data_IF_345070608256
#
_entry.id   IF_345070608256
#
_cell.length_a   1.000
_cell.length_b   1.000
_cell.length_c   1.000
_cell.angle_alpha   90.00
_cell.angle_beta   90.00
_cell.angle_gamma   90.00
#
_symmetry.space_group_name_H-M   'P 1'
#
loop_
_entity.id
_entity.type
_entity.pdbx_description
1 polymer ?
#
# COMPACT_ATOMS: atom_id res chain seq x y z
N UNK A 1 -18.21 -12.81 -16.08
CA UNK A 1 -17.02 -12.02 -16.37
C UNK A 1 -16.75 -10.74 -16.22
N UNK A 2 -16.76 -9.80 -15.13
CA UNK A 2 -17.19 -8.77 -15.00
C UNK A 2 -15.86 -7.91 -15.24
N UNK A 3 -15.48 -7.28 -16.69
CA UNK A 3 -14.22 -6.66 -17.50
C UNK A 3 -13.93 -5.62 -15.93
N UNK A 4 -12.92 -5.80 -15.66
CA UNK A 4 -12.96 -4.21 -14.97
C UNK A 4 -11.90 -3.16 -15.74
N UNK A 5 -12.95 -2.47 -15.90
CA UNK A 5 -12.63 -0.89 -17.01
C UNK A 5 -11.58 -0.04 -16.27
N UNK A 6 -10.49 0.22 -16.41
CA UNK A 6 -9.52 1.02 -15.81
C UNK A 6 -9.36 2.27 -16.82
N UNK A 7 -10.16 3.42 -16.34
CA UNK A 7 -9.80 4.62 -17.03
C UNK A 7 -8.61 5.65 -16.88
N UNK A 8 -7.58 5.25 -18.02
CA UNK A 8 -6.45 6.29 -18.01
C UNK A 8 -6.61 7.90 -18.64
N UNK A 9 -6.41 8.28 -18.25
CA UNK A 9 -6.33 10.04 -18.06
C UNK A 9 -4.95 10.25 -19.04
N UNK A 10 -5.06 9.99 -20.50
CA UNK A 10 -3.86 10.73 -21.44
C UNK A 10 -3.80 12.03 -21.80
N UNK A 11 -2.38 12.70 -21.61
CA UNK A 11 -2.50 13.85 -22.61
C UNK A 11 -2.98 14.09 -23.57
N UNK A 12 -3.56 14.95 -24.01
CA UNK A 12 -4.42 15.30 -25.67
C UNK A 12 -3.49 16.07 -26.94
N UNK A 13 -2.19 16.52 -26.12
CA UNK A 13 -1.51 17.04 -27.11
C UNK A 13 -1.99 18.33 -27.47
N UNK A 14 -2.89 19.32 -26.81
CA UNK A 14 -3.11 20.27 -26.68
C UNK A 14 -2.70 21.25 -25.33
N UNK A 15 -2.20 20.07 -24.33
CA UNK A 15 -1.88 20.51 -22.76
C UNK A 15 -3.16 20.47 -22.12
N UNK A 16 -4.00 19.72 -22.78
CA UNK A 16 -5.12 19.27 -22.02
C UNK A 16 -5.53 17.54 -21.58
N UNK A 17 -5.89 17.07 -20.65
CA UNK A 17 -5.84 15.96 -20.37
C UNK A 17 -7.43 14.97 -21.02
N UNK A 18 -7.21 14.09 -21.89
CA UNK A 18 -8.42 13.19 -22.48
C UNK A 18 -9.07 11.69 -21.51
N UNK A 19 -9.87 11.38 -21.71
CA UNK A 19 -9.98 10.37 -20.67
C UNK A 19 -9.95 9.55 -22.13
N UNK A 20 -9.72 7.87 -21.90
CA UNK A 20 -9.22 7.48 -23.10
C UNK A 20 -9.83 6.20 -22.31
N UNK A 21 -10.61 5.44 -22.99
CA UNK A 21 -11.59 4.25 -22.90
C UNK A 21 -9.90 3.33 -22.35
N UNK A 22 -10.71 2.57 -21.41
CA UNK A 22 -9.38 1.50 -20.61
C UNK A 22 -8.66 0.37 -21.57
N UNK A 23 -7.51 0.26 -21.71
CA UNK A 23 -7.45 -0.89 -22.79
C UNK A 23 -7.90 -2.32 -22.17
N UNK A 24 -8.21 -2.66 -23.28
CA UNK A 24 -9.60 -3.65 -22.11
C UNK A 24 -8.61 -4.88 -22.07
N UNK A 25 -8.63 -5.46 -21.07
CA UNK A 25 -8.17 -7.27 -20.76
C UNK A 25 -8.44 -7.91 -21.58
N UNK A 26 -7.86 -7.73 -23.22
CA UNK A 26 -7.04 -8.38 -24.16
C UNK A 26 -6.09 -9.76 -24.07
N UNK A 27 -6.33 -10.51 -24.80
CA UNK A 27 -5.41 -12.09 -25.29
C UNK A 27 -4.04 -10.82 -25.62
N UNK A 28 -3.96 -9.99 -26.13
CA UNK A 28 -2.45 -9.70 -26.69
C UNK A 28 -1.95 -8.73 -25.46
N UNK A 29 -2.83 -7.97 -24.68
CA UNK A 29 -1.86 -7.63 -23.07
C UNK A 29 -1.46 -8.65 -22.15
N UNK A 30 -1.80 -9.72 -22.17
CA UNK A 30 -1.11 -11.10 -21.32
C UNK A 30 -0.21 -11.43 -22.38
N UNK A 31 0.03 -12.01 -23.52
CA UNK A 31 0.80 -12.63 -24.34
C UNK A 31 2.02 -12.51 -24.16
N UNK A 32 2.49 -11.21 -23.81
CA UNK A 32 3.59 -10.50 -23.69
C UNK A 32 4.70 -11.00 -22.23
N UNK A 33 3.88 -11.57 -21.71
CA UNK A 33 4.38 -12.04 -20.11
C UNK A 33 5.19 -13.57 -20.74
N UNK A 34 6.02 -14.05 -20.42
CA UNK A 34 6.35 -15.98 -20.27
C UNK A 34 5.66 -16.49 -19.39
N UNK A 35 4.58 -15.64 -18.12
CA UNK A 35 4.54 -16.18 -16.94
C UNK A 35 2.64 -15.60 -17.07
N UNK A 36 1.99 -16.76 -17.18
CA UNK A 36 0.74 -16.38 -16.63
C UNK A 36 0.20 -15.56 -15.13
N UNK A 37 -0.68 -14.84 -15.33
CA UNK A 37 -1.01 -13.46 -14.58
C UNK A 37 -2.27 -14.50 -13.50
N UNK A 38 -1.82 -14.93 -12.16
CA UNK A 38 -2.68 -14.90 -10.97
C UNK A 38 -2.74 -14.16 -10.68
N UNK A 39 -3.98 -14.66 -9.73
CA UNK A 39 -4.43 -13.96 -8.74
C UNK A 39 -4.06 -14.24 -7.14
N UNK A 40 -3.10 -14.03 -6.01
CA UNK A 40 -3.08 -14.25 -4.86
C UNK A 40 -3.26 -13.54 -3.36
N UNK A 41 -3.49 -13.55 -2.26
CA UNK A 41 -4.00 -12.45 -1.72
C UNK A 41 -2.60 -12.18 -1.45
N UNK A 42 -2.21 -10.76 -1.14
CA UNK A 42 -1.21 -9.80 -0.82
C UNK A 42 -0.45 -10.08 0.43
N UNK A 43 -1.20 -11.02 1.78
CA UNK A 43 -0.33 -11.32 2.64
C UNK A 43 0.46 -12.10 2.09
N UNK A 44 0.15 -13.33 1.60
CA UNK A 44 0.51 -14.50 0.69
C UNK A 44 2.08 -14.06 -0.12
N UNK A 45 1.78 -13.24 -1.07
CA UNK A 45 2.39 -12.58 -1.35
C UNK A 45 3.97 -11.96 -0.62
N UNK A 46 3.23 -11.48 0.41
CA UNK A 46 4.46 -10.64 1.09
C UNK A 46 4.80 -11.72 1.94
N UNK A 47 4.56 -12.83 2.70
CA UNK A 47 5.11 -13.57 3.00
C UNK A 47 6.32 -14.58 2.07
N UNK A 48 5.88 -14.88 1.07
CA UNK A 48 7.16 -15.37 -0.14
C UNK A 48 8.12 -14.43 0.19
N UNK A 49 7.78 -13.15 -0.17
CA UNK A 49 8.97 -12.32 -0.21
C UNK A 49 9.62 -12.23 1.58
N UNK A 50 9.07 -12.06 2.38
CA UNK A 50 9.81 -12.27 3.74
C UNK A 50 10.78 -13.34 3.90
N UNK A 51 10.60 -14.48 3.93
CA UNK A 51 10.79 -15.79 3.49
C UNK A 51 12.05 -15.33 2.77
N UNK A 52 12.16 -15.19 1.39
CA UNK A 52 13.28 -15.12 0.43
C UNK A 52 14.39 -13.87 1.32
N UNK A 53 13.86 -12.84 2.09
CA UNK A 53 14.76 -11.83 2.49
C UNK A 53 15.28 -12.60 3.79
N UNK A 54 14.40 -13.88 4.87
CA UNK A 54 14.98 -14.34 5.90
C UNK A 54 16.11 -15.19 5.04
N UNK A 55 16.01 -15.99 4.12
CA UNK A 55 17.11 -16.61 3.35
C UNK A 55 18.12 -16.19 3.17
N UNK A 56 18.25 -15.34 2.65
CA UNK A 56 19.44 -14.72 2.02
C UNK A 56 19.99 -13.58 3.10
N UNK A 57 19.40 -13.12 4.05
CA UNK A 57 19.76 -12.21 5.20
C UNK A 57 19.56 -12.36 6.03
N UNK A 58 19.43 -12.93 6.98
CA UNK A 58 18.92 -13.72 8.61
C UNK A 58 18.92 -12.42 9.27
N UNK A 59 20.14 -11.45 9.37
CA UNK A 59 19.94 -10.31 10.35
C UNK A 59 19.11 -9.30 9.86
N UNK A 60 18.75 -9.63 8.52
CA UNK A 60 17.45 -7.83 8.07
C UNK A 60 16.31 -8.24 8.36
N UNK A 61 15.66 -8.03 9.53
CA UNK A 61 14.30 -7.99 9.97
C UNK A 61 13.72 -6.74 9.73
N UNK A 62 12.27 -6.49 9.34
CA UNK A 62 11.07 -5.63 9.33
C UNK A 62 10.96 -5.23 10.81
N UNK A 63 11.12 -4.17 10.69
CA UNK A 63 10.76 -2.80 12.13
C UNK A 63 9.58 -2.35 12.09
N UNK A 64 8.34 -2.76 12.68
CA UNK A 64 7.12 -1.98 12.57
C UNK A 64 6.76 -1.16 13.66
N UNK A 65 5.70 -1.18 13.40
CA UNK A 65 5.18 0.05 14.27
C UNK A 65 5.95 1.27 14.53
N UNK A 66 6.74 1.94 13.42
CA UNK A 66 7.75 3.12 13.24
C UNK A 66 7.88 4.21 12.44
N UNK A 67 7.80 5.47 13.21
CA UNK A 67 7.01 6.21 11.84
C UNK A 67 8.17 7.07 11.78
N UNK A 68 8.44 7.98 10.86
CA UNK A 68 8.96 9.27 10.62
C UNK A 68 8.69 10.49 11.15
N UNK A 69 9.30 11.54 12.17
CA UNK A 69 8.65 12.58 12.10
C UNK A 69 8.98 13.71 11.67
N UNK A 70 10.88 13.28 11.12
CA UNK A 70 11.70 14.50 10.44
C UNK A 70 12.78 14.08 9.33
N UNK A 71 12.62 14.62 8.32
CA UNK A 71 13.78 13.94 7.07
C UNK A 71 14.20 15.44 7.27
N UNK A 72 15.83 15.38 7.30
CA UNK A 72 16.51 16.69 7.15
C UNK A 72 17.42 15.84 5.99
N UNK A 73 18.22 16.61 4.87
CA UNK A 73 19.66 16.56 4.09
C UNK A 73 20.55 17.63 4.43
N UNK A 74 21.37 17.25 4.29
CA UNK A 74 22.89 17.90 4.19
C UNK A 74 23.71 18.06 3.07
N UNK A 75 23.02 19.31 2.09
CA UNK A 75 23.52 19.10 0.76
C UNK A 75 25.23 19.36 0.36
N UNK A 76 25.82 19.95 1.98
CA UNK A 76 27.78 20.32 1.80
C UNK A 76 27.76 18.47 2.27
N UNK A 77 27.19 18.09 2.28
CA UNK A 77 27.44 15.85 2.60
C UNK A 77 27.08 15.56 1.34
N UNK A 78 26.32 16.20 0.54
CA UNK A 78 25.81 15.19 -0.66
C UNK A 78 26.96 14.74 -1.74
N UNK A 79 28.43 15.39 -1.42
CA UNK A 79 29.11 15.20 -2.83
C UNK A 79 29.96 13.78 -1.92
N UNK A 80 30.07 13.60 -0.81
CA UNK A 80 31.19 12.67 -0.05
C UNK A 80 30.47 11.12 -0.21
N UNK A 81 30.85 10.41 -0.58
CA UNK A 81 29.95 9.02 -1.15
C UNK A 81 30.28 8.56 0.37
N UNK A 82 31.30 8.78 1.31
CA UNK A 82 31.22 8.39 2.49
C UNK A 82 30.59 8.73 3.50
N UNK A 83 30.20 10.24 3.65
CA UNK A 83 29.08 10.76 4.19
C UNK A 83 27.66 10.08 4.51
N UNK A 84 27.27 10.46 5.29
CA UNK A 84 25.88 10.31 5.68
C UNK A 84 24.78 11.62 5.41
N UNK A 85 24.58 12.23 4.19
CA UNK A 85 23.58 13.82 4.46
C UNK A 85 22.13 13.72 4.85
N UNK A 86 21.90 12.25 5.14
CA UNK A 86 20.36 12.48 5.36
C UNK A 86 20.27 11.90 6.95
N UNK A 87 19.53 12.83 7.57
CA UNK A 87 19.22 11.97 9.24
C UNK A 87 17.55 12.32 8.89
N UNK A 88 17.51 11.22 10.22
CA UNK A 88 15.86 10.55 9.81
C UNK A 88 15.52 10.96 11.37
N UNK A 89 14.26 11.72 11.96
CA UNK A 89 13.73 11.03 13.33
C UNK A 89 12.98 10.41 13.57
N UNK A 90 13.03 9.09 13.88
CA UNK A 90 12.35 8.07 13.78
C UNK A 90 11.61 7.90 15.80
N UNK A 91 10.42 7.20 15.43
CA UNK A 91 9.57 7.07 16.56
C UNK A 91 8.50 6.40 16.89
N UNK A 92 9.20 4.95 17.85
CA UNK A 92 8.15 4.22 18.06
C UNK A 92 6.76 4.53 18.04
N UNK A 93 6.06 3.53 17.64
CA UNK A 93 4.55 4.06 18.00
C UNK A 93 4.04 3.15 19.04
N UNK A 94 3.12 3.26 20.17
CA UNK A 94 2.47 2.22 21.94
C UNK A 94 1.86 1.53 20.16
N UNK A 95 1.08 0.35 20.95
CA UNK A 95 0.46 -0.96 20.43
C UNK A 95 -0.77 0.21 19.83
N UNK A 96 -1.48 0.83 21.17
CA UNK A 96 -2.37 1.41 21.17
C UNK A 96 -2.58 2.26 19.07
N UNK A 97 -1.22 3.06 18.97
CA UNK A 97 -0.93 4.20 18.02
C UNK A 97 -0.76 3.25 16.27
N UNK A 98 -0.13 1.50 16.71
CA UNK A 98 0.37 0.97 15.65
C UNK A 98 -0.69 0.21 15.18
N UNK A 99 -1.96 -0.22 15.86
CA UNK A 99 -3.60 -0.53 15.45
C UNK A 99 -4.33 0.49 15.38
N UNK A 100 -4.59 0.94 14.04
CA UNK A 100 -5.90 2.20 13.29
C UNK A 100 -7.16 1.10 13.91
N UNK A 101 -7.86 1.92 14.48
CA UNK A 101 -8.96 1.70 14.88
C UNK A 101 -10.38 1.34 13.24
N UNK A 102 -10.83 0.38 13.45
CA UNK A 102 -11.97 0.24 12.76
C UNK A 102 -12.66 1.48 12.05
N UNK A 103 -12.27 1.85 11.13
CA UNK A 103 -13.03 3.35 10.28
C UNK A 103 -14.86 2.64 9.81
N UNK A 104 -15.23 3.76 10.86
CA UNK A 104 -17.02 3.69 10.63
C UNK A 104 -17.14 1.88 11.73
N UNK A 105 -17.38 1.52 12.74
CA UNK A 105 -18.03 0.87 13.36
C UNK A 105 -18.09 -0.96 12.37
N UNK A 106 -17.22 -0.84 12.06
CA UNK A 106 -16.91 -2.29 11.67
C UNK A 106 -17.23 -3.38 12.29
N UNK A 107 -18.27 -4.03 11.48
CA UNK A 107 -18.82 -5.34 12.71
C UNK A 107 -18.21 -6.80 12.26
N UNK A 108 -17.26 -6.63 12.86
CA UNK A 108 -16.40 -7.91 13.63
C UNK A 108 -15.69 -8.64 12.16
N UNK A 109 -15.71 -8.01 10.97
CA UNK A 109 -15.35 -8.50 9.75
C UNK A 109 -14.00 -7.66 9.75
N UNK A 110 -12.71 -8.39 9.54
CA UNK A 110 -11.16 -7.55 9.23
C UNK A 110 -11.41 -6.31 7.78
N UNK A 111 -11.60 -5.07 7.69
CA UNK A 111 -11.40 -4.81 6.34
C UNK A 111 -10.05 -3.77 6.22
N UNK A 112 -10.29 -3.61 5.11
CA UNK A 112 -8.90 -2.41 4.65
C UNK A 112 -9.57 -1.06 4.57
N UNK A 113 -10.71 -0.50 5.16
CA UNK A 113 -10.89 0.77 4.74
C UNK A 113 -10.27 1.68 5.22
N UNK A 114 -9.16 1.48 6.57
CA UNK A 114 -8.26 2.68 6.79
C UNK A 114 -6.73 2.83 6.19
N UNK A 115 -6.58 1.81 5.20
CA UNK A 115 -5.91 2.31 3.54
C UNK A 115 -6.24 2.28 2.89
N UNK A 116 -7.73 2.52 2.40
CA UNK A 116 -8.44 3.06 1.47
C UNK A 116 -7.97 4.67 0.64
N UNK A 117 -8.15 4.83 -0.39
CA UNK A 117 -8.21 6.41 -0.77
C UNK A 117 -9.01 7.36 -0.21
N UNK A 118 -9.79 6.58 0.36
CA UNK A 118 -11.32 7.13 1.38
C UNK A 118 -10.40 7.73 2.91
N UNK A 119 -9.71 6.91 3.34
CA UNK A 119 -9.42 7.38 4.40
C UNK A 119 -8.54 8.61 4.65
N UNK A 120 -8.72 9.16 5.28
CA UNK A 120 -7.76 10.96 5.42
C UNK A 120 -6.58 10.39 5.26
N UNK A 121 -5.73 11.80 5.16
CA UNK A 121 -4.34 11.63 5.45
C UNK A 121 -3.67 11.48 7.13
N UNK A 122 -3.74 10.53 7.72
CA UNK A 122 -3.81 10.45 8.78
C UNK A 122 -2.16 10.93 9.49
N UNK A 123 -1.49 10.85 8.34
CA UNK A 123 -0.09 10.89 9.17
C UNK A 123 0.41 12.01 9.92
N UNK A 124 -0.11 13.00 9.54
CA UNK A 124 0.04 14.48 10.09
C UNK A 124 -0.28 13.96 11.68
N UNK A 125 -1.62 13.85 11.73
CA UNK A 125 -2.49 13.12 13.10
C UNK A 125 -1.84 12.31 14.01
N UNK A 126 -1.42 11.03 13.12
CA UNK A 126 -0.12 10.29 13.68
C UNK A 126 0.70 10.97 14.70
N UNK A 127 1.83 11.79 13.98
CA UNK A 127 2.87 12.65 14.56
C UNK A 127 1.82 13.59 15.30
N UNK A 128 0.96 14.09 15.41
CA UNK A 128 0.54 15.02 16.14
C UNK A 128 0.22 14.23 17.77
N UNK A 129 -0.52 12.79 17.67
CA UNK A 129 -1.07 12.20 18.43
C UNK A 129 0.07 11.44 19.27
N UNK A 130 1.04 11.27 18.63
CA UNK A 130 2.72 10.55 18.77
C UNK A 130 3.43 11.26 19.66
N UNK A 131 3.06 12.63 19.53
CA UNK A 131 4.33 13.85 20.24
C UNK A 131 3.60 13.72 21.70
N UNK A 132 2.26 13.43 21.90
CA UNK A 132 1.30 13.57 23.28
C UNK A 132 1.94 12.61 24.03
N UNK A 133 2.55 11.55 23.72
CA UNK A 133 2.91 10.06 24.45
C UNK A 133 4.20 9.83 24.48
N UNK A 134 4.85 9.42 25.14
CA UNK A 134 6.25 8.84 26.17
C UNK A 134 7.05 7.64 24.39
N UNK A 135 6.22 7.94 23.25
CA UNK A 135 7.49 6.53 22.52
C UNK A 135 8.50 7.36 22.46
N UNK A 136 9.68 5.77 22.42
CA UNK A 136 10.92 6.44 22.02
C UNK A 136 11.75 6.40 20.97
N UNK A 137 12.28 7.88 21.20
CA UNK A 137 12.77 8.72 19.93
C UNK A 137 14.03 8.03 19.27
N UNK A 138 14.31 8.06 18.24
CA UNK A 138 15.65 7.25 17.43
C UNK A 138 16.03 8.52 16.41
N UNK A 139 17.40 8.74 16.52
CA UNK A 139 18.19 9.65 15.29
C UNK A 139 18.66 8.67 14.29
N UNK A 140 18.47 8.32 12.91
CA UNK A 140 19.17 7.92 12.27
C UNK A 140 19.97 8.47 11.16
N UNK A 141 21.17 8.38 10.94
CA UNK A 141 22.11 8.92 9.64
C UNK A 141 22.06 8.09 9.03
N UNK A 142 21.43 8.58 7.23
CA UNK A 142 21.51 7.22 5.94
C UNK A 142 22.30 8.43 5.07
N UNK A 143 23.08 7.04 4.30
CA UNK A 143 23.29 7.44 2.81
C UNK A 143 22.20 7.89 1.98
N UNK A 144 21.61 6.81 1.68
CA UNK A 144 20.19 6.83 1.24
C UNK A 144 18.66 6.37 2.10
N UNK A 145 17.56 6.88 1.59
CA UNK A 145 16.17 6.51 1.81
C UNK A 145 15.53 6.02 0.38
N UNK A 146 14.78 5.35 0.39
CA UNK A 146 13.68 4.72 0.21
C UNK A 146 12.67 4.69 0.12
N UNK A 147 11.61 5.64 -0.11
CA UNK A 147 9.98 5.96 0.13
C UNK A 147 9.12 5.13 -0.30
N UNK A 148 8.57 3.87 0.74
CA UNK A 148 7.74 2.63 0.25
C UNK A 148 6.50 2.78 0.92
N UNK A 149 6.43 4.31 1.48
CA UNK A 149 5.13 4.63 2.25
C UNK A 149 3.74 4.99 1.44
N UNK A 150 3.37 4.38 0.11
CA UNK A 150 1.92 4.27 0.02
C UNK A 150 1.56 6.08 -0.56
N UNK A 151 0.24 5.62 -1.10
CA UNK A 151 -0.32 6.78 -1.71
C UNK A 151 -0.30 8.27 -1.48
N UNK A 152 -0.24 8.14 0.27
CA UNK A 152 -0.30 9.26 1.12
C UNK A 152 1.27 9.80 1.62
N UNK A 153 2.16 8.94 0.74
CA UNK A 153 3.76 8.94 1.60
C UNK A 153 4.24 10.64 1.86
N UNK A 154 4.23 10.15 3.35
CA UNK A 154 5.58 11.30 3.96
C UNK A 154 6.53 11.81 3.50
N UNK A 155 7.39 10.90 2.91
CA UNK A 155 8.47 10.84 2.30
C UNK A 155 8.73 11.77 1.23
N UNK A 156 7.54 11.90 -0.25
CA UNK A 156 7.16 12.40 -1.03
C UNK A 156 6.85 13.83 -0.45
N UNK A 157 5.86 14.19 0.18
CA UNK A 157 5.71 15.37 1.06
C UNK A 157 6.81 16.11 1.30
N UNK A 158 7.69 15.47 2.40
CA UNK A 158 8.75 16.20 2.61
C UNK A 158 9.41 16.48 1.45
N UNK A 159 9.77 16.33 0.47
CA UNK A 159 10.90 16.38 -0.65
C UNK A 159 10.22 17.70 -1.49
N UNK A 160 8.81 17.52 -0.87
CA UNK A 160 7.92 19.13 -2.00
C UNK A 160 7.85 18.16 -2.85
N UNK A 161 7.64 17.09 -3.34
CA UNK A 161 6.85 16.73 -5.17
C UNK A 161 5.63 16.60 -5.00
N UNK A 162 5.12 17.21 -5.73
CA UNK A 162 3.88 17.50 -5.84
C UNK A 162 3.11 15.81 -6.67
N UNK A 163 2.00 15.60 -6.06
CA UNK A 163 0.72 14.36 -6.54
C UNK A 163 0.01 15.38 -7.47
N UNK A 164 -0.10 15.18 -8.66
CA UNK A 164 -0.97 15.89 -9.67
C UNK A 164 -2.33 14.61 -10.33
N UNK A 165 -2.86 14.96 -10.15
CA UNK A 165 -4.17 13.68 -9.99
C UNK A 165 -5.77 14.76 -9.64
N UNK A 166 -6.63 13.78 -10.01
CA UNK A 166 -7.84 14.73 -10.09
C UNK A 166 -8.94 13.16 -9.36
N UNK A 167 -9.49 13.46 -8.34
CA UNK A 167 -10.52 12.41 -8.08
C UNK A 167 -11.37 11.96 -8.85
N UNK A 168 -12.23 11.11 -9.65
CA UNK A 168 -13.53 10.79 -9.81
C UNK A 168 -14.84 10.47 -8.65
N UNK A 169 -16.02 11.55 -8.98
CA UNK A 169 -16.82 10.87 -8.21
C UNK A 169 -17.38 9.65 -7.98
N UNK A 170 -16.96 8.78 -8.65
CA UNK A 170 -17.23 7.24 -8.58
C UNK A 170 -16.30 6.69 -7.33
N UNK A 171 -17.30 5.42 -6.47
CA UNK A 171 -16.78 4.70 -5.52
C UNK A 171 -16.86 3.86 -6.13
N UNK A 172 -15.56 2.42 -5.58
CA UNK A 172 -16.02 1.46 -6.02
C UNK A 172 -15.98 0.47 -4.81
N UNK A 173 -16.62 -0.45 -4.70
CA UNK A 173 -16.44 -1.38 -3.51
C UNK A 173 -15.71 -2.69 -3.68
N UNK A 174 -14.86 -3.64 -2.90
CA UNK A 174 -14.22 -4.35 -3.03
C UNK A 174 -14.94 -5.84 -1.84
N UNK A 175 -15.36 -6.96 -2.37
CA UNK A 175 -16.07 -7.72 -1.42
C UNK A 175 -15.40 -9.32 -1.31
N UNK A 176 -14.22 -9.75 -0.82
CA UNK A 176 -13.76 -10.60 -0.69
C UNK A 176 -14.24 -11.84 -0.11
N UNK A 177 -15.36 -13.07 -1.01
CA UNK A 177 -15.91 -14.34 0.25
C UNK A 177 -15.24 -15.04 -0.17
N UNK A 178 -14.75 -16.27 0.65
CA UNK A 178 -14.39 -17.63 0.77
C UNK A 178 -15.62 -18.04 1.07
N UNK A 179 -16.10 -18.55 -0.96
CA UNK A 179 -17.44 -19.17 -0.73
C UNK A 179 -16.39 -20.87 -0.95
N UNK A 180 -16.51 -21.60 0.34
CA UNK A 180 -16.40 -23.06 -0.13
C UNK A 180 -17.67 -23.43 -0.43
N UNK A 181 -17.56 -23.90 -2.26
CA UNK A 181 -18.91 -24.23 -2.56
C UNK A 181 -18.76 -25.90 -2.36
N UNK A 182 -18.69 -26.44 -1.28
CA UNK A 182 -19.18 -28.01 -1.11
C UNK A 182 -20.37 -27.69 -2.03
N UNK A 183 -20.83 -27.97 -3.47
CA UNK A 183 -21.32 -28.51 -4.04
C UNK A 183 -21.42 -30.03 -3.74
N UNK A 184 -22.60 -30.94 -2.69
CA UNK A 184 -23.15 -32.28 -2.18
C UNK A 184 -23.72 -32.54 -3.81
N UNK A 185 -23.04 -32.85 -4.91
CA UNK A 185 -23.75 -33.85 -5.57
C UNK A 185 -23.49 -35.01 -5.57
N UNK A 186 -24.38 -35.44 -4.99
CA UNK A 186 -24.88 -37.16 -4.83
C UNK A 186 -26.36 -37.30 -5.19
N UNK A 187 -26.36 -37.61 -6.86
CA UNK A 187 -27.67 -37.80 -7.62
C UNK A 187 -28.21 -39.37 -7.14
N UNK A 188 -28.80 -40.01 -7.80
CA UNK A 188 -30.35 -39.71 -7.67
C UNK A 188 -31.09 -41.42 -7.00
N UNK A 189 -32.30 -40.58 -6.47
CA UNK A 189 -33.38 -42.21 -5.85
C UNK A 189 -34.43 -41.46 -5.06
N UNK A 190 -35.40 -41.12 -5.94
CA UNK A 190 -36.60 -41.20 -5.11
C UNK A 190 -37.57 -41.43 -6.20
N UNK A 191 -38.11 -42.49 -6.30
CA UNK A 191 -39.26 -43.23 -7.17
C UNK A 191 -40.70 -42.98 -5.64
N UNK A 192 -41.41 -42.64 -6.15
CA UNK A 192 -42.73 -42.37 -5.80
C UNK A 192 -44.18 -43.14 -6.76
N UNK A 193 -44.43 -44.41 -6.04
CA UNK A 193 -45.43 -44.85 -6.78
C UNK A 193 -46.62 -43.91 -6.36
#
# INVERSE_FOLDING_TARGET
MGSLIIHNQNPDGKGGIKRTPGMGFTKEAYSKSRFFVGGLNQGRIERFILDAIKDAKPELEVERGIIAERLEFDEGLAADPQAYPITVTLRTLSEEEANPSPVYGSSGVRDGLFRSNLAPDDWEDLINKSKAKAGNTEVLKAKYIIGCDGAHSWTRKQLGIQMEGAATDFVWFVIFSDRLFQSSLTSPGASWT
#
